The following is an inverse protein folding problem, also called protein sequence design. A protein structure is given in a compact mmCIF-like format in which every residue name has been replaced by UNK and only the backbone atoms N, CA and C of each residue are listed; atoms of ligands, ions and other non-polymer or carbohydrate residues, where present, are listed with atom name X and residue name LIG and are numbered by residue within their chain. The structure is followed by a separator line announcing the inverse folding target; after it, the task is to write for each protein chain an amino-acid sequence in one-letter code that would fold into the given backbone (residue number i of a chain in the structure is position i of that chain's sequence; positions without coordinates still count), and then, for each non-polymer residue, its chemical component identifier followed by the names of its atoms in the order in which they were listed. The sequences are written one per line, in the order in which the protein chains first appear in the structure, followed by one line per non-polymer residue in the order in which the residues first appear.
data_IF_464692748416
#
_entry.id   IF_464692748416
#
_cell.length_a   1.000
_cell.length_b   1.000
_cell.length_c   1.000
_cell.angle_alpha   90.00
_cell.angle_beta   90.00
_cell.angle_gamma   90.00
#
_symmetry.space_group_name_H-M   'P 1'
#
loop_
_entity.id
_entity.type
_entity.pdbx_description
1 polymer ?
#
# COMPACT_ATOMS: atom_id res chain seq x y z
N UNK A 1 -36.46 -18.74 -10.21
CA UNK A 1 -35.76 -17.47 -9.46
C UNK A 1 -34.60 -17.94 -9.13
N UNK A 2 -33.20 -17.10 -9.70
CA UNK A 2 -31.80 -17.81 -9.94
C UNK A 2 -31.46 -17.40 -8.19
N UNK A 3 -31.09 -18.52 -7.77
CA UNK A 3 -30.76 -18.34 -6.54
C UNK A 3 -28.97 -17.84 -6.31
N UNK A 4 -28.33 -16.59 -5.76
CA UNK A 4 -27.74 -15.92 -5.82
C UNK A 4 -26.88 -16.70 -4.22
N UNK A 5 -25.89 -17.66 -4.88
CA UNK A 5 -24.50 -17.91 -3.59
C UNK A 5 -24.10 -16.49 -3.90
N UNK A 6 -24.45 -16.18 -2.63
CA UNK A 6 -23.74 -15.65 -2.04
C UNK A 6 -21.99 -16.10 -1.58
N UNK A 7 -20.65 -15.59 -2.42
CA UNK A 7 -19.51 -16.30 -1.90
C UNK A 7 -19.50 -15.59 -0.35
N UNK A 8 -19.21 -16.02 0.08
CA UNK A 8 -18.38 -15.58 1.48
C UNK A 8 -17.17 -14.79 0.96
N UNK A 9 -17.22 -13.41 0.78
CA UNK A 9 -15.93 -12.55 1.24
C UNK A 9 -15.32 -13.07 2.31
N UNK A 10 -13.88 -13.98 2.00
CA UNK A 10 -13.05 -14.43 3.04
C UNK A 10 -12.47 -12.74 3.14
N UNK A 11 -12.55 -12.78 4.64
CA UNK A 11 -12.00 -11.21 5.06
C UNK A 11 -10.51 -12.25 5.35
N UNK A 12 -9.36 -11.40 4.61
CA UNK A 12 -8.27 -12.63 5.38
C UNK A 12 -7.88 -11.75 6.33
N UNK A 13 -8.37 -12.07 7.56
CA UNK A 13 -8.58 -11.21 8.76
C UNK A 13 -6.55 -11.57 8.88
N UNK A 14 -6.02 -10.31 9.73
CA UNK A 14 -4.96 -9.49 9.69
C UNK A 14 -4.24 -10.26 10.46
N UNK A 15 -3.54 -10.93 10.31
CA UNK A 15 -2.10 -11.82 11.83
C UNK A 15 -1.33 -11.12 11.71
N UNK A 16 -0.53 -10.80 12.80
CA UNK A 16 0.89 -11.05 13.25
C UNK A 16 1.68 -12.56 12.87
N UNK A 17 2.55 -12.72 12.22
CA UNK A 17 3.08 -13.56 11.24
C UNK A 17 2.40 -14.20 10.78
N UNK A 18 1.59 -14.07 9.43
CA UNK A 18 0.67 -14.39 8.32
C UNK A 18 1.62 -15.21 7.70
N UNK A 19 2.98 -14.92 7.44
CA UNK A 19 3.95 -15.43 6.68
C UNK A 19 4.80 -16.67 7.27
N UNK A 20 4.44 -16.83 8.84
CA UNK A 20 5.31 -18.02 9.37
C UNK A 20 5.10 -19.48 8.92
N UNK A 21 4.39 -19.35 8.16
CA UNK A 21 4.27 -21.21 7.68
C UNK A 21 4.82 -21.12 6.10
N UNK A 22 4.30 -19.89 5.69
CA UNK A 22 4.79 -19.73 4.01
C UNK A 22 6.28 -19.48 3.82
N UNK A 23 6.74 -18.40 4.39
CA UNK A 23 7.82 -17.79 4.53
C UNK A 23 8.38 -17.52 6.08
N UNK A 24 8.49 -17.60 6.69
CA UNK A 24 9.02 -17.63 8.45
C UNK A 24 10.11 -16.40 8.54
N UNK A 25 11.03 -16.41 7.34
CA UNK A 25 11.95 -15.44 6.86
C UNK A 25 11.34 -13.69 6.64
N UNK A 26 10.33 -13.87 6.29
CA UNK A 26 9.74 -12.80 5.31
C UNK A 26 9.99 -11.15 6.12
N UNK A 27 9.56 -11.38 7.60
CA UNK A 27 9.12 -9.89 8.00
C UNK A 27 10.98 -9.82 8.37
N UNK A 28 11.80 -10.55 9.00
CA UNK A 28 12.64 -10.55 9.08
C UNK A 28 13.61 -9.59 7.95
N UNK A 29 13.57 -10.12 6.70
CA UNK A 29 14.47 -9.77 5.28
C UNK A 29 13.37 -8.47 5.36
N UNK A 30 12.58 -7.71 5.36
CA UNK A 30 11.65 -6.88 5.45
C UNK A 30 12.71 -5.65 6.21
N UNK A 31 12.59 -6.19 7.58
CA UNK A 31 13.22 -5.47 8.48
C UNK A 31 14.75 -4.98 8.31
N UNK A 32 15.78 -6.31 7.57
CA UNK A 32 17.01 -6.15 7.69
C UNK A 32 17.10 -4.71 6.20
N UNK A 33 16.58 -5.43 4.53
CA UNK A 33 16.24 -4.45 3.94
C UNK A 33 15.91 -3.14 4.34
N UNK A 34 15.28 -2.54 4.83
CA UNK A 34 14.83 -1.23 5.32
C UNK A 34 15.51 -1.24 6.10
N UNK A 35 16.27 -1.22 6.76
CA UNK A 35 17.64 -1.01 7.53
C UNK A 35 18.55 -0.62 6.97
N UNK A 36 19.08 -1.22 5.79
CA UNK A 36 20.26 -1.17 5.02
C UNK A 36 19.65 0.26 3.83
N UNK A 37 18.20 0.47 3.55
CA UNK A 37 17.97 1.70 2.77
C UNK A 37 18.12 2.44 3.58
N UNK A 38 17.55 2.54 4.69
CA UNK A 38 17.27 3.76 5.64
C UNK A 38 18.93 4.17 6.36
N UNK A 39 19.71 3.43 6.38
CA UNK A 39 21.31 3.49 6.50
C UNK A 39 22.07 4.53 5.45
N UNK A 40 21.75 4.04 4.04
CA UNK A 40 21.87 4.52 2.83
C UNK A 40 21.52 5.81 2.83
N UNK A 41 20.10 5.91 2.81
CA UNK A 41 19.37 7.12 2.71
C UNK A 41 17.82 7.18 3.73
N UNK A 42 18.04 7.82 5.07
CA UNK A 42 17.47 8.62 6.26
C UNK A 42 16.26 9.44 5.66
N UNK A 43 16.34 10.32 4.27
CA UNK A 43 15.54 10.68 4.52
C UNK A 43 14.12 10.08 3.48
N UNK A 44 14.42 8.57 3.29
CA UNK A 44 13.26 8.11 2.89
C UNK A 44 12.39 7.33 3.37
N UNK A 45 13.11 7.33 5.08
CA UNK A 45 11.68 6.54 6.22
C UNK A 45 10.43 8.38 6.15
N UNK A 46 10.66 8.97 6.02
CA UNK A 46 9.38 9.93 6.03
C UNK A 46 8.78 9.67 4.66
N UNK A 47 9.24 9.52 3.72
CA UNK A 47 8.84 9.55 2.33
C UNK A 47 7.95 8.10 2.12
N UNK A 48 8.36 6.85 3.10
CA UNK A 48 8.13 5.50 2.96
C UNK A 48 6.32 5.61 3.59
N UNK A 49 6.72 6.31 5.11
CA UNK A 49 5.57 6.54 5.82
C UNK A 49 4.26 7.38 5.00
N UNK A 50 4.94 8.18 3.95
CA UNK A 50 3.77 9.21 3.37
C UNK A 50 3.39 8.21 2.17
N UNK A 51 4.28 7.32 1.69
CA UNK A 51 3.96 6.32 0.60
C UNK A 51 2.51 5.57 0.82
N UNK A 52 2.93 4.81 2.83
CA UNK A 52 1.72 4.20 3.34
C UNK A 52 0.58 4.76 3.45
N UNK A 53 0.96 5.77 3.98
CA UNK A 53 -0.58 7.07 4.26
C UNK A 53 -1.31 6.63 2.94
N UNK A 54 -0.64 7.42 1.79
CA UNK A 54 -1.52 7.38 0.57
C UNK A 54 -2.00 6.15 0.02
N UNK A 55 -1.11 5.26 0.10
CA UNK A 55 -2.12 3.87 -0.30
C UNK A 55 -3.25 3.55 0.35
N UNK A 56 -2.88 3.75 1.56
CA UNK A 56 -3.73 3.75 2.45
C UNK A 56 -5.13 4.19 2.27
N UNK A 57 -4.69 5.40 2.06
CA UNK A 57 -5.86 6.53 1.92
C UNK A 57 -6.78 6.23 0.73
N UNK A 58 -6.28 5.79 -0.52
CA UNK A 58 -6.46 6.08 -1.47
C UNK A 58 -7.03 4.37 -1.91
N UNK A 59 -8.23 4.30 -1.83
CA UNK A 59 -9.16 3.17 -2.25
C UNK A 59 -8.98 2.15 -1.37
N UNK A 60 -7.74 1.72 -0.12
CA UNK A 60 -7.01 1.59 0.91
C UNK A 60 -5.86 0.69 0.77
N UNK A 61 -5.28 0.34 1.47
CA UNK A 61 -4.20 -0.39 1.72
C UNK A 61 -3.87 -1.29 0.97
N UNK A 62 -3.73 -1.47 -0.24
CA UNK A 62 -3.57 -2.58 -1.49
C UNK A 62 -2.56 -2.36 -2.52
N UNK A 63 -1.82 -1.83 -2.37
CA UNK A 63 -0.34 -1.45 -3.11
C UNK A 63 -0.70 -0.87 -4.35
N UNK A 64 -1.88 -0.01 -4.64
CA UNK A 64 -2.76 0.19 -5.89
C UNK A 64 -1.66 1.28 -6.43
N UNK A 65 -0.86 2.36 -5.63
CA UNK A 65 -0.36 3.25 -5.44
C UNK A 65 1.45 2.34 -6.58
N UNK A 66 1.84 1.53 -6.31
CA UNK A 66 2.80 1.43 -6.77
C UNK A 66 2.71 0.55 -8.12
N UNK A 67 1.68 0.95 -8.68
CA UNK A 67 1.22 0.15 -9.89
C UNK A 67 1.75 1.68 -10.91
N UNK A 68 1.67 1.20 -12.53
CA UNK A 68 2.22 2.05 -13.49
C UNK A 68 1.08 2.12 -14.37
N UNK A 69 1.06 3.14 -15.24
CA UNK A 69 -0.09 3.55 -16.40
C UNK A 69 0.96 3.75 -17.51
N UNK A 70 1.09 3.15 -18.74
CA UNK A 70 1.43 3.61 -20.22
C UNK A 70 0.81 5.04 -20.54
N UNK A 71 -0.22 5.09 -20.10
CA UNK A 71 -1.22 6.09 -20.40
C UNK A 71 -1.32 7.38 -19.60
N UNK A 72 0.10 7.53 -18.40
CA UNK A 72 -0.16 8.13 -17.54
C UNK A 72 -1.15 8.47 -16.30
N UNK A 73 -2.25 7.68 -15.94
CA UNK A 73 -3.41 7.58 -15.26
C UNK A 73 -3.29 6.92 -14.08
N UNK A 74 -2.66 6.09 -13.72
CA UNK A 74 -2.04 5.95 -12.03
C UNK A 74 -2.06 6.70 -11.27
N UNK A 75 -2.35 6.30 -10.05
CA UNK A 75 -2.25 6.66 -8.95
C UNK A 75 -1.05 7.46 -9.08
N UNK A 76 0.09 6.73 -9.10
CA UNK A 76 1.25 7.50 -9.13
C UNK A 76 1.90 8.05 -9.73
N UNK A 77 0.94 8.82 -10.86
CA UNK A 77 0.98 10.02 -11.64
C UNK A 77 0.32 10.90 -11.49
N UNK A 78 -0.82 10.91 -10.32
CA UNK A 78 -1.39 11.83 -9.60
C UNK A 78 -0.79 12.94 -8.70
N UNK A 79 -1.54 14.70 -9.04
CA UNK A 79 -0.69 15.87 -8.69
C UNK A 79 0.15 15.21 -7.06
N UNK A 80 -0.71 14.51 -5.91
CA UNK A 80 -0.54 14.27 -4.40
C UNK A 80 0.49 13.19 -4.70
N UNK A 81 0.93 12.61 -5.21
CA UNK A 81 1.87 11.44 -5.85
C UNK A 81 3.03 12.02 -6.34
N UNK A 82 3.30 12.69 -7.83
CA UNK A 82 4.60 13.36 -8.58
C UNK A 82 5.06 13.47 -7.68
N UNK A 83 5.40 14.33 -6.36
CA UNK A 83 6.34 14.44 -5.54
C UNK A 83 7.16 12.82 -4.65
N UNK A 84 6.04 11.91 -4.91
CA UNK A 84 6.73 10.58 -3.81
C UNK A 84 7.97 9.72 -4.17
N UNK A 85 9.04 9.41 -3.30
CA UNK A 85 9.91 8.88 -3.67
C UNK A 85 9.80 7.18 -2.52
N UNK A 86 10.65 6.43 -2.82
CA UNK A 86 10.68 5.13 -2.28
C UNK A 86 10.26 4.06 -3.10
N UNK A 87 9.68 4.27 -4.55
CA UNK A 87 9.32 3.10 -5.10
C UNK A 87 10.19 2.24 -5.32
N UNK A 88 11.68 2.47 -5.39
CA UNK A 88 12.20 1.70 -6.15
C UNK A 88 13.20 1.05 -4.29
N UNK A 89 13.19 1.71 -2.85
CA UNK A 89 13.19 0.70 -2.15
C UNK A 89 11.95 -0.46 -1.57
N UNK A 90 11.10 -0.01 -2.13
CA UNK A 90 9.92 -1.32 -1.75
C UNK A 90 9.85 -2.36 -2.68
N UNK A 91 10.56 -2.15 -4.44
CA UNK A 91 10.78 -3.00 -5.05
C UNK A 91 11.97 -3.94 -4.59
N UNK A 92 13.24 -3.17 -3.83
CA UNK A 92 14.72 -3.67 -3.37
C UNK A 92 13.42 -4.99 -2.47
N UNK A 93 13.37 -4.39 -1.75
CA UNK A 93 12.73 -5.17 -0.50
C UNK A 93 11.89 -6.50 -1.34
N UNK A 94 10.73 -6.33 -2.07
CA UNK A 94 10.19 -7.21 -3.14
C UNK A 94 11.04 -8.18 -3.49
N UNK A 95 11.74 -7.56 -4.84
CA UNK A 95 12.92 -8.37 -5.24
C UNK A 95 13.67 -9.49 -4.16
N UNK A 96 14.45 -9.28 -3.27
CA UNK A 96 14.92 -9.65 -2.23
C UNK A 96 14.05 -11.02 -1.45
N UNK A 97 12.77 -10.41 -1.15
CA UNK A 97 11.87 -11.32 -0.56
C UNK A 97 11.32 -12.65 -1.37
N UNK A 98 11.31 -12.06 -2.62
CA UNK A 98 11.03 -13.07 -4.29
C UNK A 98 12.26 -13.81 -4.18
N UNK A 99 13.25 -14.11 -4.17
CA UNK A 99 15.19 -14.33 -3.93
C UNK A 99 14.52 -15.43 -2.79
N UNK A 100 14.08 -15.62 -2.28
CA UNK A 100 13.95 -16.35 -1.00
C UNK A 100 12.51 -17.44 -0.12
N UNK A 101 12.09 -16.38 -1.13
CA UNK A 101 10.32 -17.09 -1.03
C UNK A 101 9.70 -16.91 -2.47
N UNK A 102 9.67 -18.12 -3.34
CA UNK A 102 9.41 -17.80 -4.80
C UNK A 102 8.11 -17.88 -4.99
N UNK A 103 7.66 -18.84 -4.00
CA UNK A 103 6.35 -19.06 -4.31
C UNK A 103 5.19 -18.03 -3.57
N UNK A 104 5.80 -16.97 -3.40
CA UNK A 104 5.02 -15.78 -2.24
C UNK A 104 5.02 -15.25 -3.79
N UNK A 105 5.44 -15.28 -4.90
CA UNK A 105 5.19 -14.08 -6.01
C UNK A 105 5.27 -14.44 -7.61
N UNK A 106 4.78 -15.82 -7.55
CA UNK A 106 4.65 -16.34 -8.76
C UNK A 106 3.35 -16.67 -9.30
N UNK A 107 2.27 -16.26 -8.24
CA UNK A 107 1.03 -15.93 -8.30
C UNK A 107 0.43 -14.45 -8.44
N UNK A 108 -0.90 -14.21 -9.08
CA UNK A 108 -1.60 -12.60 -8.96
C UNK A 108 -0.99 -12.24 -7.74
N UNK A 109 -0.60 -10.85 -7.87
CA UNK A 109 -0.65 -9.46 -6.79
C UNK A 109 -0.76 -10.42 -5.12
N UNK A 110 -0.18 -9.64 -4.45
CA UNK A 110 -0.36 -9.98 -2.92
C UNK A 110 0.48 -8.89 -1.96
N UNK A 111 -0.18 -8.41 -0.73
CA UNK A 111 -0.10 -7.49 -0.73
C UNK A 111 0.49 -7.16 0.99
N UNK A 112 0.66 -6.07 1.79
CA UNK A 112 1.39 -5.87 2.81
C UNK A 112 -0.09 -4.81 3.55
N UNK A 113 -0.43 -4.65 4.76
CA UNK A 113 -0.08 -5.68 6.05
C UNK A 113 -0.57 -7.12 5.69
N UNK A 114 -0.04 -8.31 6.23
CA UNK A 114 0.44 -9.52 5.56
C UNK A 114 -1.00 -9.89 5.78
N UNK A 115 -1.53 -10.41 4.42
CA UNK A 115 -3.04 -10.70 4.40
C UNK A 115 -3.86 -10.01 3.64
N UNK A 116 -3.67 -8.75 3.30
CA UNK A 116 -4.27 -7.62 1.89
C UNK A 116 -4.03 -8.17 1.09
N UNK A 117 -5.02 -7.84 0.07
CA UNK A 117 -5.07 -8.40 -1.23
C UNK A 117 -4.24 -7.41 -2.31
N UNK A 118 -3.25 -7.28 -2.90
CA UNK A 118 -2.67 -6.08 -4.32
C UNK A 118 -4.27 -5.62 -4.61
N UNK A 119 -4.52 -4.29 -5.03
CA UNK A 119 -5.42 -3.95 -5.61
C UNK A 119 -5.01 -4.16 -7.61
N UNK A 120 -5.81 -4.46 -8.27
CA UNK A 120 -5.47 -4.10 -9.54
C UNK A 120 -5.66 -3.50 -10.34
N UNK A 121 -6.30 -2.25 -9.51
CA UNK A 121 -6.78 -0.58 -10.40
C UNK A 121 -6.34 -0.23 -10.10
N UNK A 122 -5.65 0.97 -10.47
CA UNK A 122 -4.94 2.23 -10.11
C UNK A 122 -5.71 3.51 -11.01
N UNK A 123 -6.04 4.25 -10.46
CA UNK A 123 -6.51 5.59 -11.11
C UNK A 123 -5.95 7.09 -10.58
N UNK A 124 -5.47 7.50 -11.40
CA UNK A 124 -5.12 9.52 -10.97
C UNK A 124 -6.47 10.11 -10.18
N UNK A 125 -7.57 10.03 -10.75
CA UNK A 125 -8.90 10.56 -10.04
C UNK A 125 -8.65 10.49 -8.41
N UNK A 126 -8.52 8.80 -8.14
CA UNK A 126 -8.87 7.97 -6.28
C UNK A 126 -8.03 8.92 -5.99
N UNK A 127 -6.91 9.38 -6.86
CA UNK A 127 -5.65 10.05 -5.50
C UNK A 127 -5.82 11.71 -5.77
N UNK A 128 -6.68 12.33 -6.74
CA UNK A 128 -6.59 13.44 -6.46
C UNK A 128 -8.00 13.75 -5.66
N UNK A 129 -9.04 12.71 -5.10
CA UNK A 129 -10.45 12.89 -4.96
C UNK A 129 -10.23 12.50 -3.19
N UNK A 130 -9.31 11.38 -2.97
CA UNK A 130 -9.32 10.98 -1.73
C UNK A 130 -7.92 10.90 -0.62
N UNK A 131 -7.51 12.41 -1.29
CA UNK A 131 -6.56 12.96 -0.33
C UNK A 131 -6.11 14.42 -0.55
N UNK A 132 -6.40 14.60 0.65
CA UNK A 132 -6.39 16.29 1.43
C UNK A 132 -5.53 16.85 0.75
N UNK A 133 -5.80 18.19 -0.40
CA UNK A 133 -4.62 18.96 -0.57
C UNK A 133 -4.01 19.38 1.01
N UNK A 134 -2.96 19.84 1.20
CA UNK A 134 -1.91 20.91 1.74
C UNK A 134 -2.39 22.31 2.37
N UNK A 135 -3.46 22.52 1.55
CA UNK A 135 -3.88 23.94 2.17
C UNK A 135 -5.55 23.72 2.16
N UNK A 136 -5.96 22.38 2.32
CA UNK A 136 -7.17 21.95 3.19
C UNK A 136 -7.55 22.96 4.49
N UNK A 137 -8.27 23.26 4.99
CA UNK A 137 -8.78 23.65 6.21
C UNK A 137 -8.98 22.47 7.11
N UNK A 138 -9.08 22.28 8.56
CA UNK A 138 -9.55 21.89 9.26
C UNK A 138 -10.70 20.73 9.56
N UNK A 139 -11.94 21.88 8.94
CA UNK A 139 -13.16 20.96 8.85
C UNK A 139 -13.15 20.13 7.00
N UNK A 140 -12.07 20.40 6.32
CA UNK A 140 -12.17 19.61 5.13
C UNK A 140 -11.07 18.51 5.79
N UNK A 141 -10.16 18.64 5.92
CA UNK A 141 -9.61 17.72 6.80
C UNK A 141 -10.18 16.67 7.71
N UNK A 142 -11.01 16.96 8.39
CA UNK A 142 -11.75 16.07 9.27
C UNK A 142 -12.70 15.33 8.62
N UNK A 143 -13.57 15.63 7.77
CA UNK A 143 -14.08 14.94 6.38
C UNK A 143 -13.78 13.93 5.81
N UNK A 144 -12.55 14.45 5.34
CA UNK A 144 -11.25 13.03 4.56
C UNK A 144 -11.27 11.94 5.84
N UNK A 145 -10.87 12.52 7.05
CA UNK A 145 -10.75 11.29 7.64
C UNK A 145 -11.45 10.33 8.27
N UNK A 146 -12.79 11.27 8.12
CA UNK A 146 -14.04 10.76 8.64
C UNK A 146 -14.66 9.47 7.84
N UNK A 147 -14.44 9.83 6.35
CA UNK A 147 -14.79 9.13 5.20
C UNK A 147 -13.72 7.54 5.56
N UNK A 148 -12.58 7.90 5.92
CA UNK A 148 -11.53 6.31 6.40
C UNK A 148 -11.58 5.79 8.07
N UNK A 149 -13.39 6.42 8.55
CA UNK A 149 -13.38 5.93 9.91
C UNK A 149 -12.62 6.57 11.27
N UNK A 150 -11.80 7.58 10.99
CA UNK A 150 -11.10 8.31 11.53
C UNK A 150 -11.69 9.37 11.85
N UNK A 151 -11.36 9.68 13.23
CA UNK A 151 -11.49 10.54 14.34
C UNK A 151 -11.06 12.11 14.19
N UNK A 152 -11.58 12.87 14.88
CA UNK A 152 -10.75 14.55 15.19
C UNK A 152 -8.91 14.18 15.43
N UNK A 153 -9.40 13.07 16.86
CA UNK A 153 -7.87 13.16 17.23
C UNK A 153 -6.97 12.41 16.56
N UNK A 154 -7.50 11.27 16.07
CA UNK A 154 -6.30 10.87 14.64
C UNK A 154 -5.61 12.02 13.67
#
# INVERSE_FOLDING_TARGET
GVLAVASPRAEAELQVGFYNATCPIAEGVVFAEMHAILHEDPTLAPSLLRMHYHDCFVQGCDGSIMLRSRRGTAERDATPNRSMRGYDAIERIKARLETLCPLTSKGPWYGVETGRRDGNVTVAEYAENDLAPPDSNIVDVKTFFSVKSLTAKD
#
